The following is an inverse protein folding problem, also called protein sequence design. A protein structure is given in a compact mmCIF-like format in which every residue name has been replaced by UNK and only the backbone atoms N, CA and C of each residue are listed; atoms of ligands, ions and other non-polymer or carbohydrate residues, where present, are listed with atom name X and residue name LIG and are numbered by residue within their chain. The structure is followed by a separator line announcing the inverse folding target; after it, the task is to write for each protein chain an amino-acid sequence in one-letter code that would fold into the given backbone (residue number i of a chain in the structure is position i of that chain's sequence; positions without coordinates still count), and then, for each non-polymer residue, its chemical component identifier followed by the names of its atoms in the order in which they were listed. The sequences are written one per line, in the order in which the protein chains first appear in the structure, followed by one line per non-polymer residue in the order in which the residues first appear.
data_IF_141939734973
#
_entry.id   IF_141939734973
#
_cell.length_a   1.000
_cell.length_b   1.000
_cell.length_c   1.000
_cell.angle_alpha   90.00
_cell.angle_beta   90.00
_cell.angle_gamma   90.00
#
_symmetry.space_group_name_H-M   'P 1'
#
loop_
_entity.id
_entity.type
_entity.pdbx_description
1 polymer ?
#
# COMPACT_ATOMS: atom_id res chain seq x y z
N UNK A 1 7.07 -20.90 -7.82
CA UNK A 1 6.74 -19.12 -7.93
C UNK A 1 8.33 -18.52 -8.00
N UNK A 2 8.32 -17.54 -8.55
CA UNK A 2 9.76 -16.99 -9.39
C UNK A 2 9.88 -15.38 -8.63
N UNK A 3 11.41 -15.24 -8.55
CA UNK A 3 12.18 -14.59 -7.82
C UNK A 3 11.18 -13.32 -7.86
N UNK A 4 10.45 -12.56 -9.14
CA UNK A 4 9.89 -11.56 -8.82
C UNK A 4 8.32 -11.60 -8.56
N UNK A 5 7.72 -12.82 -8.38
CA UNK A 5 6.47 -12.84 -7.41
C UNK A 5 6.84 -12.94 -6.06
N UNK A 6 7.71 -13.57 -5.52
CA UNK A 6 8.36 -13.50 -4.16
C UNK A 6 8.48 -12.11 -3.72
N UNK A 7 9.23 -11.10 -4.69
CA UNK A 7 9.89 -9.60 -4.21
C UNK A 7 8.22 -9.11 -4.70
N UNK A 8 7.46 -9.22 -5.41
CA UNK A 8 6.21 -8.21 -4.94
C UNK A 8 5.35 -8.97 -3.87
N UNK A 9 5.05 -10.09 -3.33
CA UNK A 9 4.47 -10.60 -2.30
C UNK A 9 5.37 -9.77 -1.00
N UNK A 10 6.71 -9.47 -1.15
CA UNK A 10 7.38 -9.39 0.14
C UNK A 10 6.98 -7.43 0.16
N UNK A 11 6.55 -6.96 -0.91
CA UNK A 11 6.25 -5.95 -0.99
C UNK A 11 5.47 -5.27 -0.62
N UNK A 12 4.35 -6.14 -0.87
CA UNK A 12 3.32 -6.16 -0.70
C UNK A 12 2.48 -6.42 0.88
N UNK A 13 3.20 -6.85 1.63
CA UNK A 13 3.36 -7.25 3.00
C UNK A 13 4.11 -5.96 3.83
N UNK A 14 5.10 -5.26 3.36
CA UNK A 14 5.07 -4.01 3.88
C UNK A 14 4.81 -2.88 3.42
N UNK A 15 3.43 -2.84 2.03
CA UNK A 15 2.62 -2.29 1.84
C UNK A 15 1.60 -1.81 2.86
N UNK A 16 0.84 -2.91 2.94
CA UNK A 16 -0.05 -3.59 3.89
C UNK A 16 0.28 -2.56 5.38
N UNK A 17 1.43 -3.12 5.78
CA UNK A 17 2.10 -2.81 7.51
C UNK A 17 2.09 -1.24 7.34
N UNK A 18 2.96 -0.65 6.33
CA UNK A 18 3.09 0.68 6.16
C UNK A 18 1.65 1.71 6.08
N UNK A 19 0.74 1.17 5.39
CA UNK A 19 -0.52 1.83 5.16
C UNK A 19 -1.13 1.87 6.60
N UNK A 20 -1.21 0.43 6.63
CA UNK A 20 -1.90 0.75 8.59
C UNK A 20 -1.47 1.41 9.75
N UNK A 21 -0.27 1.51 9.37
CA UNK A 21 0.82 2.74 10.11
C UNK A 21 0.44 3.96 10.28
N UNK A 22 0.14 4.12 8.70
CA UNK A 22 -0.30 5.49 8.61
C UNK A 22 -1.86 5.83 9.53
N UNK A 23 -2.60 4.94 9.18
CA UNK A 23 -4.04 4.97 9.99
C UNK A 23 -4.13 5.12 11.43
N UNK A 24 -3.10 4.07 12.07
CA UNK A 24 -3.03 3.91 13.47
C UNK A 24 -2.44 5.22 13.92
N UNK A 25 -1.47 5.59 13.34
CA UNK A 25 -0.77 7.11 14.02
C UNK A 25 -2.01 8.38 14.15
N UNK A 26 -3.27 8.08 13.75
CA UNK A 26 -4.09 9.02 14.02
C UNK A 26 -4.10 10.69 13.34
N UNK A 27 -3.63 11.10 12.51
CA UNK A 27 -3.11 11.91 11.91
C UNK A 27 -4.03 13.42 12.19
N UNK A 28 -3.66 14.36 12.40
CA UNK A 28 -5.15 15.88 12.82
C UNK A 28 -6.07 15.81 11.43
N UNK A 29 -5.19 15.14 10.14
CA UNK A 29 -6.10 15.80 9.06
C UNK A 29 -7.48 14.94 9.15
N UNK A 30 -7.38 13.50 10.39
CA UNK A 30 -8.38 12.62 9.64
C UNK A 30 -9.07 12.72 10.94
N UNK A 31 -8.55 13.74 12.45
CA UNK A 31 -9.43 13.80 13.83
C UNK A 31 -10.64 14.60 13.50
N UNK A 32 -10.97 15.39 12.49
CA UNK A 32 -11.78 16.19 12.03
C UNK A 32 -12.93 15.63 11.23
N UNK A 33 -13.01 14.19 11.19
CA UNK A 33 -13.63 13.38 9.97
C UNK A 33 -14.34 12.82 10.68
N UNK A 34 -15.93 12.61 10.69
CA UNK A 34 -16.84 11.38 10.90
C UNK A 34 -15.82 10.46 11.34
N UNK A 35 -16.38 9.67 12.27
CA UNK A 35 -15.45 8.21 12.35
C UNK A 35 -16.05 7.25 11.38
N UNK A 36 -17.12 7.44 10.85
CA UNK A 36 -17.33 6.46 9.48
C UNK A 36 -16.57 6.87 8.18
N UNK A 37 -16.48 7.72 7.79
CA UNK A 37 -15.85 8.23 7.03
C UNK A 37 -14.08 8.10 7.50
N UNK A 38 -13.66 7.72 8.08
CA UNK A 38 -12.23 7.51 8.68
C UNK A 38 -12.42 5.69 8.12
N UNK A 39 -13.35 5.27 8.94
CA UNK A 39 -13.15 3.70 8.86
C UNK A 39 -13.43 3.02 6.99
N UNK A 40 -14.24 4.41 6.62
CA UNK A 40 -14.59 3.72 5.14
C UNK A 40 -13.15 4.74 3.83
N UNK A 41 -12.50 5.19 5.09
CA UNK A 41 -11.20 5.39 4.02
C UNK A 41 -9.97 4.41 4.21
N UNK A 42 -10.10 4.39 5.60
CA UNK A 42 -9.07 3.09 6.11
C UNK A 42 -9.55 1.55 4.92
N UNK A 43 -11.13 1.64 4.53
CA UNK A 43 -11.26 0.05 3.89
C UNK A 43 -11.20 0.55 2.89
N UNK A 44 -10.87 1.44 2.06
CA UNK A 44 -11.03 1.67 0.41
C UNK A 44 -9.16 1.71 0.33
N UNK A 45 -8.21 2.13 1.23
CA UNK A 45 -6.73 2.20 0.78
C UNK A 45 -7.09 0.38 0.70
N UNK A 46 -7.15 -0.18 2.10
CA UNK A 46 -6.37 -1.93 1.90
C UNK A 46 -7.16 -2.48 0.66
N UNK A 47 -8.36 -2.31 0.20
CA UNK A 47 -8.92 -2.70 -0.91
C UNK A 47 -8.37 -2.38 -2.01
N UNK A 48 -7.89 -0.75 -2.33
CA UNK A 48 -6.93 -0.50 -3.29
C UNK A 48 -5.68 -1.63 -3.29
N UNK A 49 -5.48 -1.12 -2.11
CA UNK A 49 -3.47 -2.07 -2.03
C UNK A 49 -3.42 -3.31 -2.24
N UNK A 50 -4.65 -3.97 -2.12
CA UNK A 50 -5.24 -5.57 -2.60
C UNK A 50 -5.27 -5.57 -4.03
N UNK A 51 -6.50 -4.67 -4.71
CA UNK A 51 -5.89 -4.74 -6.32
C UNK A 51 -5.19 -4.86 -7.13
N UNK A 52 -4.14 -3.70 -6.44
CA UNK A 52 -3.05 -3.65 -6.72
C UNK A 52 -2.06 -4.72 -6.73
N UNK A 53 -1.91 -5.10 -5.49
CA UNK A 53 -1.06 -6.38 -5.11
C UNK A 53 -1.65 -7.60 -5.91
N UNK A 54 -2.88 -7.41 -5.78
CA UNK A 54 -3.55 -9.08 -6.75
C UNK A 54 -3.18 -8.89 -8.09
N UNK A 55 -3.26 -7.77 -8.98
CA UNK A 55 -3.26 -7.95 -10.24
C UNK A 55 -1.92 -7.82 -10.66
N UNK A 56 -0.68 -7.45 -9.73
CA UNK A 56 0.99 -7.28 -9.87
C UNK A 56 1.31 -9.44 -9.56
N UNK A 57 1.03 -9.72 -8.84
CA UNK A 57 0.92 -11.03 -8.08
C UNK A 57 0.47 -11.90 -9.52
N UNK A 58 -0.98 -11.59 -10.11
CA UNK A 58 -1.18 -12.83 -10.81
C UNK A 58 -0.50 -12.37 -12.65
N UNK A 59 -0.08 -11.43 -12.72
CA UNK A 59 0.39 -11.00 -14.33
C UNK A 59 2.07 -11.15 -13.58
N UNK A 60 2.88 -11.58 -12.68
CA UNK A 60 3.52 -11.90 -12.30
C UNK A 60 4.04 -13.71 -12.78
N UNK A 61 2.45 -14.62 -12.90
CA UNK A 61 2.11 -15.31 -12.45
C UNK A 61 2.12 -15.93 -13.93
N UNK A 62 1.81 -15.03 -14.53
CA UNK A 62 1.25 -15.29 -16.22
C UNK A 62 2.46 -15.18 -17.41
N UNK A 63 3.64 -14.80 -16.89
CA UNK A 63 4.79 -14.38 -17.31
C UNK A 63 4.86 -12.73 -17.59
N UNK A 64 4.64 -12.19 -17.09
CA UNK A 64 4.71 -11.16 -17.15
C UNK A 64 5.53 -10.66 -15.72
N UNK A 65 6.89 -10.54 -15.50
CA UNK A 65 7.88 -10.45 -14.25
C UNK A 65 8.15 -9.04 -14.29
N UNK A 66 7.77 -8.24 -15.33
CA UNK A 66 8.07 -6.86 -15.22
C UNK A 66 7.76 -5.94 -14.29
N UNK A 67 5.92 -6.75 -14.20
CA UNK A 67 5.54 -5.89 -13.26
C UNK A 67 5.91 -5.87 -11.64
N UNK A 68 6.85 -6.67 -11.48
CA UNK A 68 7.37 -6.32 -10.62
C UNK A 68 8.57 -4.91 -10.01
N UNK A 69 9.03 -3.99 -10.95
CA UNK A 69 9.33 -3.36 -11.51
C UNK A 69 8.24 -1.85 -10.94
N UNK A 70 6.76 -2.05 -11.71
CA UNK A 70 5.83 -1.23 -12.05
C UNK A 70 5.37 -1.38 -10.18
N UNK A 71 5.41 -2.41 -9.54
CA UNK A 71 4.97 -2.63 -8.10
C UNK A 71 6.01 -2.17 -7.59
N UNK A 72 6.73 -2.42 -7.50
CA UNK A 72 8.10 -1.71 -6.76
C UNK A 72 8.47 -0.42 -6.79
N UNK A 73 8.36 0.48 -8.01
CA UNK A 73 7.81 2.01 -8.08
C UNK A 73 6.82 2.49 -7.45
N UNK A 74 5.74 1.80 -7.26
CA UNK A 74 3.93 1.83 -6.16
C UNK A 74 4.73 2.09 -4.84
N UNK A 75 5.07 0.56 -4.57
CA UNK A 75 5.39 0.67 -3.16
C UNK A 75 6.55 1.88 -2.78
N UNK A 76 7.34 2.26 -3.14
CA UNK A 76 8.52 3.55 -3.13
C UNK A 76 7.58 4.53 -3.04
N UNK A 77 6.51 4.78 -3.75
CA UNK A 77 5.51 6.14 -3.71
C UNK A 77 4.66 5.90 -2.50
N UNK A 78 3.93 4.73 -1.97
CA UNK A 78 3.31 4.70 -0.72
C UNK A 78 4.30 4.63 0.33
N UNK A 79 5.39 4.11 0.29
CA UNK A 79 6.81 4.63 1.58
C UNK A 79 6.48 5.78 1.90
N UNK A 80 7.17 6.84 0.65
CA UNK A 80 7.50 7.94 0.73
C UNK A 80 6.06 9.15 1.26
N UNK A 81 5.58 8.33 0.68
CA UNK A 81 3.77 9.24 1.24
C UNK A 81 3.87 9.09 2.68
N UNK A 82 3.63 7.80 3.18
CA UNK A 82 3.65 7.72 4.49
C UNK A 82 4.50 8.24 4.75
N UNK A 83 6.07 8.32 5.19
CA UNK A 83 6.98 9.06 5.55
C UNK A 83 6.15 9.89 5.78
N UNK A 84 6.31 10.80 5.08
CA UNK A 84 5.75 12.42 5.11
C UNK A 84 4.58 12.16 5.82
N UNK A 85 3.59 11.84 5.86
CA UNK A 85 2.51 12.02 7.10
C UNK A 85 2.62 11.08 8.07
N UNK A 86 3.73 10.05 8.18
CA UNK A 86 3.99 9.69 9.68
C UNK A 86 5.05 10.23 10.26
N UNK A 87 6.17 11.32 9.80
CA UNK A 87 6.43 12.56 10.12
C UNK A 87 5.67 14.12 10.04
N UNK A 88 4.49 14.08 10.38
CA UNK A 88 3.99 14.98 10.34
C UNK A 88 4.47 16.31 9.25
N UNK A 89 5.18 15.95 8.47
CA UNK A 89 5.33 16.94 7.34
C UNK A 89 4.50 17.50 6.02
N UNK A 90 3.61 16.66 6.56
CA UNK A 90 1.89 16.70 5.76
C UNK A 90 1.21 16.24 6.38
#
# INVERSE_FOLDING_TARGET
MGLATAIIFLLGIANFAINRAVFERGHPMFARLPSASQTLGRRAALISEFAVLFFALLLSTQGWPGYAWAYGVYTAVNGAAAWLILTGRV
#
